data_IF_899976979435
#
_entry.id   IF_899976979435
#
_cell.length_a   1.000
_cell.length_b   1.000
_cell.length_c   1.000
_cell.angle_alpha   90.00
_cell.angle_beta   90.00
_cell.angle_gamma   90.00
#
_symmetry.space_group_name_H-M   'P 1'
#
loop_
_entity.id
_entity.type
_entity.pdbx_description
1 polymer ?
#
# COMPACT_ATOMS: atom_id res chain seq x y z
N UNK A 1 14.49 12.47 4.16
CA UNK A 1 15.17 12.12 3.38
C UNK A 1 15.33 12.24 1.88
N UNK A 2 16.20 12.25 0.81
CA UNK A 2 15.66 12.41 -0.52
C UNK A 2 16.99 11.04 -1.26
N UNK A 3 16.63 10.47 -2.16
CA UNK A 3 17.80 9.22 -2.54
C UNK A 3 17.35 9.74 -4.28
N UNK A 4 18.46 10.04 -4.89
CA UNK A 4 18.47 10.03 -6.13
C UNK A 4 19.32 8.83 -7.16
N UNK A 5 18.80 8.14 -7.81
CA UNK A 5 19.23 6.99 -8.25
C UNK A 5 19.91 6.92 -9.84
N UNK A 6 20.23 6.99 -10.28
CA UNK A 6 21.69 7.82 -11.44
C UNK A 6 20.72 7.12 -12.62
N UNK A 7 20.93 7.54 -13.77
CA UNK A 7 20.52 7.61 -15.44
C UNK A 7 20.41 5.95 -15.82
N UNK A 8 19.71 5.28 -15.69
CA UNK A 8 19.30 4.13 -16.76
C UNK A 8 18.16 3.68 -17.47
N UNK A 9 18.06 4.15 -18.70
CA UNK A 9 16.90 4.08 -19.30
C UNK A 9 15.51 2.81 -19.23
N UNK A 10 16.08 1.63 -18.25
CA UNK A 10 14.90 0.75 -18.39
C UNK A 10 14.80 0.52 -16.89
N UNK A 11 14.88 1.38 -15.81
CA UNK A 11 14.48 1.51 -14.75
C UNK A 11 12.93 1.73 -14.33
N UNK A 12 12.38 0.62 -13.73
CA UNK A 12 10.80 0.52 -13.22
C UNK A 12 10.60 1.10 -11.86
N UNK A 13 9.85 1.57 -11.66
CA UNK A 13 9.48 1.69 -10.32
C UNK A 13 8.36 0.78 -9.66
N UNK A 14 7.47 0.47 -8.77
CA UNK A 14 6.77 0.04 -8.09
C UNK A 14 6.14 0.84 -6.60
N UNK A 15 4.86 1.00 -6.98
CA UNK A 15 3.95 1.89 -6.03
C UNK A 15 3.34 1.13 -5.34
N UNK A 16 3.19 0.89 -4.35
CA UNK A 16 2.31 -0.24 -3.18
C UNK A 16 1.23 0.76 -2.78
N UNK A 17 0.38 1.35 -3.46
CA UNK A 17 -0.71 2.18 -3.75
C UNK A 17 -1.90 1.04 -3.25
N UNK A 18 -2.92 1.92 -2.81
CA UNK A 18 -4.38 1.29 -3.20
C UNK A 18 -4.58 0.33 -4.63
N UNK A 19 -3.98 1.19 -5.68
CA UNK A 19 -4.03 0.41 -6.74
C UNK A 19 -2.74 0.08 -7.18
N UNK A 20 -2.27 -1.00 -6.78
CA UNK A 20 -0.50 -1.27 -7.18
C UNK A 20 -0.15 -1.02 -8.13
N UNK A 21 1.05 -0.38 -8.81
CA UNK A 21 1.22 -0.56 -10.05
C UNK A 21 2.76 -0.26 -10.57
N UNK A 22 2.85 -1.15 -11.47
CA UNK A 22 4.67 -1.13 -12.00
C UNK A 22 4.45 0.11 -13.29
N UNK A 23 5.45 0.68 -13.31
CA UNK A 23 5.58 1.60 -14.74
C UNK A 23 6.91 2.02 -14.48
N UNK A 24 6.97 2.12 -16.12
CA UNK A 24 8.78 2.65 -16.32
C UNK A 24 8.35 4.55 -17.01
N UNK A 25 7.02 4.77 -16.67
CA UNK A 25 7.01 6.16 -17.53
C UNK A 25 7.59 6.93 -16.85
N UNK A 26 7.64 7.72 -17.78
CA UNK A 26 7.89 9.35 -16.79
C UNK A 26 6.49 9.82 -15.97
N UNK A 27 6.63 10.14 -15.49
CA UNK A 27 5.31 10.52 -14.29
C UNK A 27 6.59 11.00 -12.84
N UNK A 28 5.63 11.92 -12.40
CA UNK A 28 5.25 12.41 -10.65
C UNK A 28 4.75 11.90 -9.95
N UNK A 29 4.50 11.19 -8.56
CA UNK A 29 3.59 11.08 -7.96
C UNK A 29 4.39 11.91 -6.32
N UNK A 30 2.84 12.10 -6.00
CA UNK A 30 3.18 12.62 -4.54
C UNK A 30 1.94 11.71 -3.45
N UNK A 31 2.01 10.68 -2.66
CA UNK A 31 1.03 9.66 -2.13
C UNK A 31 1.09 9.77 -0.82
N UNK A 32 0.04 10.51 -0.37
CA UNK A 32 0.15 10.27 1.05
C UNK A 32 -0.29 8.76 1.72
N UNK A 33 0.96 8.25 3.00
CA UNK A 33 0.33 7.70 3.72
C UNK A 33 -0.37 7.79 4.69
N UNK A 34 -1.43 7.01 5.40
CA UNK A 34 -2.38 5.49 5.26
C UNK A 34 -3.45 6.06 4.16
N UNK A 35 -3.41 7.08 3.28
CA UNK A 35 -5.01 6.78 2.44
C UNK A 35 -5.09 6.39 1.45
N UNK A 36 -3.66 6.25 0.91
CA UNK A 36 -3.25 6.09 -0.84
C UNK A 36 -2.30 5.17 -0.98
N UNK A 37 -1.39 5.16 0.34
CA UNK A 37 0.13 4.43 0.50
C UNK A 37 -0.20 3.50 1.85
N UNK A 38 -0.96 2.30 1.42
CA UNK A 38 -0.98 1.24 2.83
C UNK A 38 0.44 0.58 2.75
N UNK A 39 1.34 0.70 2.42
CA UNK A 39 2.63 -0.09 2.54
C UNK A 39 3.95 1.12 2.44
N UNK A 40 4.04 1.24 3.86
CA UNK A 40 5.48 1.98 3.73
C UNK A 40 6.63 2.09 3.12
N UNK A 41 6.58 1.81 1.69
CA UNK A 41 8.23 0.97 0.90
C UNK A 41 7.71 1.89 -0.30
N UNK A 42 9.43 2.01 -1.17
CA UNK A 42 9.18 2.15 -2.70
C UNK A 42 10.18 1.41 -3.30
N UNK A 43 10.04 0.60 -4.74
CA UNK A 43 10.66 -0.39 -4.68
C UNK A 43 11.16 0.55 -6.35
N UNK A 44 12.49 0.32 -6.80
CA UNK A 44 12.86 0.81 -8.35
C UNK A 44 13.66 -0.10 -8.57
N UNK A 45 13.45 -0.54 -9.27
CA UNK A 45 14.30 -1.97 -10.56
C UNK A 45 14.60 -1.93 -11.82
N UNK A 46 15.37 -2.48 -12.32
CA UNK A 46 15.66 -2.80 -13.96
C UNK A 46 16.36 -3.52 -14.53
N UNK A 47 17.15 -2.96 -15.33
CA UNK A 47 17.81 -4.11 -15.95
C UNK A 47 19.05 -4.52 -15.34
N UNK A 48 19.18 -5.82 -15.06
CA UNK A 48 20.62 -6.47 -14.46
C UNK A 48 19.77 -7.40 -13.31
N UNK A 49 18.41 -7.52 -13.10
CA UNK A 49 18.12 -8.02 -12.16
C UNK A 49 18.34 -7.86 -10.42
N UNK A 50 18.30 -6.42 -10.73
CA UNK A 50 18.41 -5.56 -8.98
C UNK A 50 17.53 -5.04 -8.92
N UNK A 51 17.32 -4.64 -7.49
CA UNK A 51 16.32 -4.01 -7.26
C UNK A 51 17.03 -3.13 -5.80
N UNK A 52 16.20 -1.80 -5.66
CA UNK A 52 16.47 -0.66 -4.77
C UNK A 52 15.53 -0.62 -4.04
N UNK A 53 15.26 -0.87 -2.71
CA UNK A 53 14.29 -1.07 -2.00
C UNK A 53 14.26 0.35 -0.78
N UNK A 54 13.48 0.96 -0.68
CA UNK A 54 12.90 2.07 0.63
C UNK A 54 12.24 1.86 0.96
N UNK A 55 12.42 1.24 2.55
CA UNK A 55 11.26 0.85 3.76
C UNK A 55 11.44 1.93 4.97
N UNK A 56 10.19 2.76 5.12
CA UNK A 56 10.41 3.85 6.29
C UNK A 56 9.86 2.66 7.44
N UNK A 57 10.01 2.30 8.22
CA UNK A 57 9.82 2.32 10.03
C UNK A 57 9.47 2.47 10.62
N UNK A 58 8.14 3.00 10.61
CA UNK A 58 7.67 3.98 11.55
C UNK A 58 6.30 3.41 11.92
N UNK A 59 5.89 3.15 12.83
CA UNK A 59 4.47 2.19 13.38
C UNK A 59 3.47 3.07 13.72
N UNK A 60 3.77 4.66 13.89
CA UNK A 60 2.81 5.89 13.92
C UNK A 60 1.90 6.04 12.81
N UNK A 61 0.85 6.64 12.73
CA UNK A 61 0.23 6.77 11.48
C UNK A 61 -0.01 8.41 11.16
N UNK A 62 1.14 8.83 11.48
CA UNK A 62 1.07 10.19 11.05
C UNK A 62 1.12 10.62 9.88
N UNK A 63 0.93 12.03 9.64
CA UNK A 63 1.19 11.77 7.97
C UNK A 63 2.38 12.11 7.19
N UNK A 64 2.74 11.01 6.44
CA UNK A 64 3.77 11.00 5.64
C UNK A 64 3.21 10.80 4.13
N UNK A 65 4.74 11.39 3.48
CA UNK A 65 4.36 11.10 2.13
C UNK A 65 5.44 10.88 1.47
N UNK A 66 5.24 10.15 0.15
CA UNK A 66 5.95 9.10 -0.21
C UNK A 66 6.02 10.10 -1.66
N UNK A 67 6.78 10.51 -1.88
CA UNK A 67 7.25 11.08 -3.70
C UNK A 67 8.03 10.12 -4.42
N UNK A 68 7.98 10.09 -5.61
CA UNK A 68 8.64 9.90 -6.65
C UNK A 68 8.72 10.43 -7.81
N UNK A 69 9.44 10.71 -8.42
CA UNK A 69 9.59 11.35 -9.79
C UNK A 69 10.86 10.98 -11.08
N UNK A 70 10.29 10.35 -11.77
CA UNK A 70 10.99 9.67 -13.32
C UNK A 70 11.11 10.65 -14.23
N UNK A 71 11.97 11.36 -14.44
CA UNK A 71 12.35 12.45 -15.22
C UNK A 71 12.77 12.00 -16.68
N UNK A 72 12.65 13.10 -17.93
CA UNK A 72 12.47 12.56 -19.27
C UNK A 72 14.06 11.46 -19.69
N UNK A 73 14.77 11.77 -18.57
CA UNK A 73 16.55 11.97 -19.07
C UNK A 73 16.73 10.30 -18.24
N UNK A 74 15.72 9.97 -17.65
CA UNK A 74 15.86 8.24 -16.65
C UNK A 74 16.32 8.52 -15.53
N UNK A 75 16.68 10.03 -14.91
CA UNK A 75 16.51 10.04 -13.52
C UNK A 75 15.47 9.67 -12.40
N UNK A 76 15.35 9.03 -11.18
CA UNK A 76 14.34 8.68 -10.06
C UNK A 76 15.11 9.48 -8.80
N UNK A 77 13.87 9.93 -8.58
CA UNK A 77 13.95 11.29 -7.24
C UNK A 77 13.03 10.20 -6.75
N UNK A 78 13.64 9.82 -5.47
CA UNK A 78 12.96 9.20 -4.05
C UNK A 78 12.95 10.36 -2.83
N UNK A 79 11.39 10.49 -2.40
CA UNK A 79 11.50 11.31 -1.26
C UNK A 79 10.71 10.78 -0.36
N UNK A 80 10.69 10.66 1.37
CA UNK A 80 9.84 10.38 1.88
C UNK A 80 10.45 11.72 3.01
N UNK A 81 8.91 12.33 3.36
CA UNK A 81 8.75 13.79 3.86
C UNK A 81 7.22 13.57 5.05
N UNK A 82 8.04 13.90 6.54
CA UNK A 82 6.66 13.66 7.25
C UNK A 82 5.82 15.49 7.27
N UNK A 83 4.61 15.11 7.47
CA UNK A 83 3.52 16.59 7.59
C UNK A 83 2.95 16.47 8.69
N UNK A 84 3.90 16.81 9.80
CA UNK A 84 3.10 16.91 10.83
C UNK A 84 3.88 18.55 11.71
N UNK A 85 3.16 18.92 12.80
CA UNK A 85 3.69 19.71 13.57
C UNK A 85 4.97 19.39 14.46
N UNK A 86 5.26 19.61 14.19
CA UNK A 86 6.31 19.29 15.24
C UNK A 86 7.12 20.53 16.12
N UNK A 87 6.87 20.19 17.72
CA UNK A 87 7.15 21.38 18.33
C UNK A 87 8.65 21.61 18.41
N UNK A 88 9.18 22.38 19.08
CA UNK A 88 10.78 22.57 18.78
C UNK A 88 11.56 21.50 20.26
N UNK A 89 10.46 21.17 21.11
CA UNK A 89 10.84 20.37 21.77
C UNK A 89 10.53 18.45 21.66
N UNK A 90 9.77 18.56 20.55
CA UNK A 90 9.99 16.97 20.19
C UNK A 90 11.06 16.82 19.33
N UNK A 91 11.32 15.08 19.43
CA UNK A 91 12.03 14.45 18.35
C UNK A 91 11.47 13.37 17.90
N UNK A 92 11.73 14.36 16.60
CA UNK A 92 10.74 12.90 15.01
C UNK A 92 12.67 11.67 15.10
N UNK A 93 12.32 10.28 15.27
CA UNK A 93 12.88 9.55 15.01
C UNK A 93 12.55 8.76 13.75
N UNK A 94 12.96 9.09 12.64
CA UNK A 94 12.56 8.03 11.28
C UNK A 94 13.89 7.25 10.74
N UNK A 95 13.29 5.80 11.32
CA UNK A 95 14.24 4.96 10.39
C UNK A 95 14.16 4.33 9.34
N UNK A 96 14.99 4.48 8.26
CA UNK A 96 14.58 4.04 6.87
C UNK A 96 15.64 2.79 6.83
N UNK A 97 15.72 1.71 6.06
CA UNK A 97 16.16 0.87 5.55
C UNK A 97 16.18 1.05 4.29
N UNK A 98 17.61 1.61 3.54
CA UNK A 98 18.13 0.94 2.14
C UNK A 98 18.66 -0.42 1.53
N UNK A 99 18.53 -1.02 1.03
CA UNK A 99 18.44 -2.27 0.70
C UNK A 99 18.64 -2.35 -0.89
N UNK A 100 19.59 -3.33 -1.51
CA UNK A 100 20.16 -3.56 -2.85
C UNK A 100 19.73 -4.87 -3.24
N UNK A 101 19.41 -5.69 -3.56
CA UNK A 101 20.17 -7.27 -3.59
C UNK A 101 19.36 -7.54 -5.22
N UNK A 102 19.92 -8.79 -5.86
CA UNK A 102 19.03 -9.42 -6.90
C UNK A 102 17.57 -9.55 -6.65
N UNK A 103 17.14 -9.50 -7.88
CA UNK A 103 15.33 -9.60 -8.56
C UNK A 103 14.54 -8.55 -8.55
N UNK A 104 13.64 -8.79 -8.06
CA UNK A 104 12.42 -7.41 -9.01
C UNK A 104 11.67 -7.06 -7.73
N UNK A 105 10.14 -6.11 -7.87
CA UNK A 105 9.85 -5.87 -6.71
C UNK A 105 9.25 -7.07 -5.89
N UNK A 106 8.88 -7.99 -5.72
CA UNK A 106 9.09 -9.18 -5.23
C UNK A 106 9.75 -9.15 -3.89
N UNK A 107 11.17 -9.29 -4.02
CA UNK A 107 12.28 -9.10 -3.33
C UNK A 107 12.03 -7.89 -2.09
N UNK A 108 11.12 -6.68 -2.66
CA UNK A 108 11.31 -5.90 -1.86
C UNK A 108 9.79 -5.91 -1.23
N UNK A 109 8.77 -6.81 -1.39
CA UNK A 109 7.56 -6.92 -0.76
C UNK A 109 8.02 -7.84 0.59
N UNK A 110 8.71 -8.77 -0.10
CA UNK A 110 9.45 -9.89 0.94
C UNK A 110 10.56 -9.29 2.09
N UNK A 111 10.88 -8.22 1.70
CA UNK A 111 12.04 -7.46 2.61
C UNK A 111 10.97 -6.66 3.37
N UNK A 112 9.94 -5.63 3.24
CA UNK A 112 8.93 -5.20 3.62
C UNK A 112 8.51 -6.00 4.68
N UNK A 113 7.88 -7.18 4.48
CA UNK A 113 7.27 -8.01 5.40
C UNK A 113 8.01 -8.55 6.35
N UNK A 114 9.36 -9.15 5.78
CA UNK A 114 10.64 -9.59 7.14
C UNK A 114 10.67 -8.38 8.33
N UNK A 115 10.69 -7.21 7.94
CA UNK A 115 11.17 -5.88 8.85
C UNK A 115 9.72 -6.07 9.42
N UNK A 116 8.83 -6.08 8.92
CA UNK A 116 7.63 -5.86 10.00
C UNK A 116 7.71 -7.23 10.58
N UNK A 117 7.54 -8.01 10.39
CA UNK A 117 6.87 -9.87 11.33
C UNK A 117 7.85 -9.39 12.10
N UNK A 118 8.85 -9.40 12.13
CA UNK A 118 10.51 -8.87 13.53
C UNK A 118 9.72 -8.12 14.35
N UNK A 119 9.08 -6.67 14.12
CA UNK A 119 8.87 -5.82 14.91
C UNK A 119 6.95 -6.22 15.87
N UNK A 120 6.47 -6.84 14.57
CA UNK A 120 4.65 -7.02 15.11
C UNK A 120 4.48 -8.55 15.69
N UNK A 121 5.74 -9.13 15.35
CA UNK A 121 5.09 -11.07 15.93
C UNK A 121 5.10 -11.24 17.30
N UNK A 122 4.53 -9.79 18.41
CA UNK A 122 4.41 -9.87 19.67
C UNK A 122 3.18 -10.23 19.72
N UNK A 123 2.24 -11.36 19.00
CA UNK A 123 1.50 -12.21 19.62
C UNK A 123 -0.22 -11.60 19.52
N UNK A 124 -0.48 -10.78 18.49
CA UNK A 124 -1.90 -10.69 17.73
C UNK A 124 -1.67 -12.16 17.11
N UNK A 125 -2.51 -13.51 17.90
CA UNK A 125 -3.36 -14.33 16.72
C UNK A 125 -4.47 -14.09 16.29
N UNK A 126 -4.64 -14.21 15.11
CA UNK A 126 -5.94 -13.77 14.53
C UNK A 126 -7.17 -14.69 14.81
N UNK A 127 -7.91 -14.29 14.99
CA UNK A 127 -8.98 -15.35 15.84
C UNK A 127 -9.35 -16.22 14.91
N UNK A 128 -9.34 -17.41 15.21
CA UNK A 128 -9.69 -18.67 14.51
C UNK A 128 -10.92 -18.59 13.61
N UNK A 129 -11.66 -17.82 13.55
CA UNK A 129 -13.08 -17.66 12.64
C UNK A 129 -12.67 -16.98 11.41
N UNK A 130 -11.21 -15.59 11.95
CA UNK A 130 -10.95 -15.14 10.66
C UNK A 130 -9.58 -15.56 9.68
N UNK A 131 -8.98 -16.80 10.84
CA UNK A 131 -7.87 -17.88 9.53
C UNK A 131 -9.20 -18.93 8.94
N UNK A 132 -9.90 -18.70 9.04
CA UNK A 132 -10.71 -20.37 8.40
C UNK A 132 -11.48 -19.50 7.52
N UNK A 133 -11.59 -17.65 7.44
CA UNK A 133 -12.57 -17.24 6.38
C UNK A 133 -12.01 -17.10 5.12
N UNK A 134 -12.87 -17.46 4.01
CA UNK A 134 -12.05 -17.64 2.78
C UNK A 134 -12.60 -16.54 2.00
N UNK A 135 -13.68 -15.93 1.81
CA UNK A 135 -14.49 -15.43 1.41
C UNK A 135 -14.96 -13.73 2.17
N UNK A 136 -14.29 -12.70 1.82
CA UNK A 136 -14.70 -11.04 2.44
C UNK A 136 -15.55 -10.62 1.40
N UNK A 137 -16.35 -10.02 1.16
CA UNK A 137 -17.35 -9.37 0.96
C UNK A 137 -17.57 -7.93 1.48
N UNK A 138 -17.49 -6.31 0.88
CA UNK A 138 -17.53 -5.30 1.43
C UNK A 138 -18.65 -4.63 -0.16
N UNK A 139 -19.81 -4.49 0.96
CA UNK A 139 -20.66 -3.81 0.11
C UNK A 139 -20.29 -1.83 0.37
N UNK A 140 -20.80 -0.84 -0.26
CA UNK A 140 -21.00 0.73 -0.22
C UNK A 140 -22.05 1.00 0.22
N UNK A 141 -22.53 1.70 0.99
CA UNK A 141 -23.16 2.26 1.60
C UNK A 141 -24.00 3.29 0.35
N UNK A 142 -22.95 3.80 0.01
CA UNK A 142 -23.10 5.07 -0.89
C UNK A 142 -24.14 4.92 -1.74
N UNK A 143 -25.31 5.55 -2.18
CA UNK A 143 -26.55 5.21 -3.34
C UNK A 143 -26.19 5.18 -4.85
N UNK A 144 -24.32 5.74 -4.91
CA UNK A 144 -24.06 5.91 -6.67
C UNK A 144 -23.54 4.39 -6.75
N UNK A 145 -23.12 3.35 -6.42
CA UNK A 145 -22.25 2.07 -6.91
C UNK A 145 -23.43 1.35 -6.81
N UNK A 146 -23.50 0.57 -7.97
CA UNK A 146 -24.16 -0.57 -8.31
C UNK A 146 -23.86 -1.99 -7.58
N UNK A 147 -22.92 -1.91 -6.85
CA UNK A 147 -22.69 -2.86 -5.86
C UNK A 147 -23.53 -2.25 -3.83
N UNK A 148 -23.52 -0.98 -4.46
CA UNK A 148 -24.40 -0.44 -2.93
C UNK A 148 -25.65 -1.22 -2.08
N UNK A 149 -25.60 -1.07 -0.52
CA UNK A 149 -26.95 -2.28 0.22
C UNK A 149 -27.81 -0.87 -0.34
N UNK A 150 -27.66 0.40 -1.05
CA UNK A 150 -29.35 1.36 -0.60
C UNK A 150 -29.86 1.17 -1.70
N UNK A 151 -30.85 0.54 -1.99
CA UNK A 151 -32.00 0.42 -3.22
C UNK A 151 -32.58 2.19 -3.01
N UNK A 152 -31.77 2.89 -4.37
CA UNK A 152 -32.46 4.12 -4.38
C UNK A 152 -34.04 4.35 -4.43
N UNK A 153 -34.46 3.29 -5.66
CA UNK A 153 -36.00 3.91 -5.83
C UNK A 153 -36.94 3.22 -4.70
N UNK A 154 -36.52 2.39 -3.55
CA UNK A 154 -37.85 1.66 -2.51
C UNK A 154 -36.86 2.97 -1.22
N UNK A 155 -35.59 3.56 -0.99
CA UNK A 155 -35.58 4.59 -0.34
C UNK A 155 -34.78 3.39 0.89
N UNK A 156 -34.77 1.88 0.96
CA UNK A 156 -34.65 1.00 1.74
C UNK A 156 -33.26 0.62 1.52
N UNK A 157 -32.85 -0.22 2.56
CA UNK A 157 -31.32 -0.76 2.65
C UNK A 157 -31.90 -2.65 2.30
N UNK A 158 -30.94 -2.73 1.08
CA UNK A 158 -31.33 -4.42 0.77
C UNK A 158 -30.48 -5.51 1.11
N UNK A 159 -29.81 -5.32 2.68
CA UNK A 159 -29.08 -6.13 3.04
C UNK A 159 -28.77 -7.43 3.22
N UNK A 160 -30.31 -8.16 3.29
CA UNK A 160 -30.98 -9.52 3.13
C UNK A 160 -30.96 -10.02 2.33
N UNK A 161 -30.94 -9.19 0.56
CA UNK A 161 -31.46 -9.83 -0.46
C UNK A 161 -29.65 -9.70 -0.89
N UNK A 162 -29.04 -8.67 -0.82
CA UNK A 162 -27.76 -8.72 -0.71
C UNK A 162 -26.98 -10.23 -0.46
N UNK A 163 -26.99 -10.25 0.57
CA UNK A 163 -26.68 -11.70 1.46
C UNK A 163 -26.79 -12.92 0.77
N UNK A 164 -28.18 -12.74 0.44
CA UNK A 164 -28.92 -14.15 -0.30
C UNK A 164 -28.28 -14.52 -1.70
N UNK A 165 -28.27 -13.24 -2.52
CA UNK A 165 -27.46 -13.37 -3.58
C UNK A 165 -26.09 -13.83 -3.59
N UNK A 166 -25.12 -13.25 -2.70
CA UNK A 166 -23.50 -13.79 -2.30
C UNK A 166 -23.79 -15.15 -1.84
N UNK A 167 -23.96 -15.47 -1.16
CA UNK A 167 -24.13 -16.68 -0.31
C UNK A 167 -24.76 -17.87 -2.06
N UNK A 168 -25.50 -17.11 -2.42
CA UNK A 168 -26.00 -18.33 -4.15
C UNK A 168 -24.82 -18.47 -4.58
N UNK A 169 -23.87 -17.16 -5.30
CA UNK A 169 -23.07 -17.00 -5.67
C UNK A 169 -21.54 -17.49 -5.20
N UNK A 170 -21.49 -17.61 -4.14
CA UNK A 170 -20.21 -17.87 -3.33
C UNK A 170 -19.97 -18.95 -2.63
N UNK A 171 -21.39 -19.73 -2.19
CA UNK A 171 -21.24 -20.87 -1.89
C UNK A 171 -21.27 -20.25 -0.17
N UNK A 172 -21.37 -19.12 0.33
CA UNK A 172 -21.48 -18.36 1.77
C UNK A 172 -20.46 -17.57 1.49
N UNK A 173 -20.73 -16.21 3.06
CA UNK A 173 -20.05 -15.44 3.04
C UNK A 173 -19.57 -15.33 4.48
N UNK A 174 -18.45 -15.62 5.11
CA UNK A 174 -17.76 -15.50 6.07
C UNK A 174 -18.46 -14.31 7.21
N UNK A 175 -17.96 -13.37 6.25
CA UNK A 175 -18.70 -11.67 7.25
C UNK A 175 -19.16 -10.99 5.68
N UNK A 176 -19.32 -9.27 6.66
CA UNK A 176 -19.92 -8.81 5.51
C UNK A 176 -19.37 -7.31 6.32
#
# INVERSE_FOLDING_TARGET
>A
PSLKVLKQENWKYCFPSLEPFISSECAEYDLEYSTWFPMQFLSIFGVGGRVLTLVLLDETQDRKRFYLNKTSDGEIYAKIYYQGEISPQDILVLQIVLDIRDGDWHESLCLYRQLWEKRHLSGAVSPIWLQNSYVFRQWFLHENYDDGIFEKKSGNYCIEEKLQEDQKALGGVDYV
#
